data_IF_410653152697
#
_entry.id   IF_410653152697
#
_cell.length_a   1.000
_cell.length_b   1.000
_cell.length_c   1.000
_cell.angle_alpha   90.00
_cell.angle_beta   90.00
_cell.angle_gamma   90.00
#
_symmetry.space_group_name_H-M   'P 1'
#
loop_
_entity.id
_entity.type
_entity.pdbx_description
1 polymer ?
#
# COMPACT_ATOMS: atom_id res chain seq x y z
N UNK A 1 5.33 -19.71 -13.96
CA UNK A 1 6.42 -20.33 -12.38
C UNK A 1 6.81 -19.46 -11.62
N UNK A 2 5.68 -18.83 -10.69
CA UNK A 2 6.36 -18.10 -9.64
C UNK A 2 7.42 -18.52 -8.67
N UNK A 3 8.78 -18.07 -8.86
CA UNK A 3 9.21 -18.32 -7.68
C UNK A 3 9.05 -18.02 -6.70
N UNK A 4 8.48 -18.59 -5.75
CA UNK A 4 7.98 -17.88 -4.37
C UNK A 4 8.82 -17.59 -3.32
N UNK A 5 9.70 -17.28 -3.41
CA UNK A 5 10.70 -17.00 -2.09
C UNK A 5 11.00 -17.29 -0.64
N UNK A 6 11.04 -18.58 -0.34
CA UNK A 6 11.25 -18.69 1.08
C UNK A 6 12.15 -17.59 2.27
N UNK A 7 11.39 -17.16 3.14
CA UNK A 7 12.07 -16.58 4.46
C UNK A 7 13.13 -17.24 5.01
N UNK A 8 13.99 -16.98 5.58
CA UNK A 8 14.46 -17.44 6.49
C UNK A 8 13.48 -18.60 7.67
N UNK A 9 12.28 -18.11 8.03
CA UNK A 9 11.72 -18.52 9.12
C UNK A 9 10.95 -19.25 8.69
N UNK A 10 10.75 -20.34 7.29
CA UNK A 10 10.08 -20.95 7.19
C UNK A 10 8.78 -20.08 6.07
N UNK A 11 8.19 -18.89 6.53
CA UNK A 11 7.38 -18.32 5.96
C UNK A 11 7.63 -17.72 4.23
N UNK A 12 6.72 -18.21 3.66
CA UNK A 12 6.48 -17.82 2.36
C UNK A 12 6.23 -16.31 1.89
N UNK A 13 6.62 -15.79 1.02
CA UNK A 13 6.26 -14.22 0.90
C UNK A 13 5.12 -13.91 0.52
N UNK A 14 4.54 -15.06 -0.05
CA UNK A 14 3.39 -14.96 -0.80
C UNK A 14 2.05 -14.77 0.58
N UNK A 15 2.37 -15.91 1.25
CA UNK A 15 1.79 -15.99 2.41
C UNK A 15 1.40 -14.48 3.24
N UNK A 16 2.34 -14.12 3.54
CA UNK A 16 2.46 -12.49 4.32
C UNK A 16 1.72 -11.28 3.70
N UNK A 17 1.77 -11.51 2.21
CA UNK A 17 1.37 -10.70 1.07
C UNK A 17 -0.07 -11.06 1.41
N UNK A 18 -0.60 -12.55 1.34
CA UNK A 18 -2.06 -13.03 1.66
C UNK A 18 -2.94 -12.39 2.97
N UNK A 19 -2.43 -12.69 3.71
CA UNK A 19 -2.64 -12.14 5.28
C UNK A 19 -2.74 -10.27 5.34
N UNK A 20 -1.73 -9.87 4.90
CA UNK A 20 -1.58 -8.75 4.46
C UNK A 20 -2.96 -7.76 3.96
N UNK A 21 -3.50 -8.24 2.71
CA UNK A 21 -4.58 -8.03 1.85
C UNK A 21 -5.57 -8.47 2.60
N UNK A 22 -5.74 -9.21 3.50
CA UNK A 22 -7.12 -9.28 3.90
C UNK A 22 -8.23 -8.30 3.84
N UNK A 23 -9.49 -8.53 3.77
CA UNK A 23 -10.44 -7.32 4.14
C UNK A 23 -10.43 -6.33 5.75
N UNK A 24 -10.38 -6.86 6.74
CA UNK A 24 -10.52 -6.44 7.66
C UNK A 24 -9.31 -5.47 8.14
N UNK A 25 -8.06 -5.74 7.39
CA UNK A 25 -7.07 -4.56 7.04
C UNK A 25 -6.84 -3.56 5.81
N UNK A 26 -7.68 -3.72 5.41
CA UNK A 26 -8.06 -2.74 4.25
C UNK A 26 -8.89 -1.53 4.69
N UNK A 27 -8.41 0.34 4.42
CA UNK A 27 -8.71 1.21 4.25
C UNK A 27 -9.29 1.56 2.59
N UNK A 28 -10.46 1.62 2.74
CA UNK A 28 -10.71 1.49 1.08
C UNK A 28 -11.32 3.47 0.83
N UNK A 29 -10.65 3.97 0.18
CA UNK A 29 -11.57 5.69 0.18
C UNK A 29 -11.92 5.53 -1.76
N UNK A 30 -12.73 6.69 -1.85
CA UNK A 30 -13.45 6.56 -3.16
C UNK A 30 -13.45 8.18 -3.00
N UNK A 31 -12.45 8.69 -3.69
CA UNK A 31 -11.89 10.25 -4.25
C UNK A 31 -12.98 11.07 -4.36
N UNK A 32 -13.52 12.14 -3.71
CA UNK A 32 -13.92 13.05 -3.71
C UNK A 32 -13.36 14.41 -4.02
N UNK A 33 -14.01 15.44 -4.70
CA UNK A 33 -13.14 16.62 -4.78
C UNK A 33 -12.84 17.71 -3.32
N UNK A 34 -11.17 17.64 -3.82
CA UNK A 34 -10.96 18.19 -2.22
C UNK A 34 -10.51 17.27 -0.97
N UNK A 35 -10.59 16.27 -1.52
CA UNK A 35 -10.47 15.58 -0.68
C UNK A 35 -8.75 15.43 -0.03
N UNK A 36 -8.07 15.21 1.08
CA UNK A 36 -7.05 15.05 1.36
C UNK A 36 -6.54 14.01 2.27
N UNK A 37 -5.91 12.79 2.32
CA UNK A 37 -5.61 11.41 2.47
C UNK A 37 -3.87 12.09 3.00
N UNK A 38 -3.83 11.32 4.35
CA UNK A 38 -2.44 11.07 4.79
C UNK A 38 -2.78 9.79 5.61
N UNK A 39 -1.57 9.31 5.39
CA UNK A 39 -1.05 8.01 5.82
C UNK A 39 0.03 7.89 6.45
N UNK A 40 0.71 7.16 7.63
CA UNK A 40 1.93 6.61 7.90
C UNK A 40 2.44 6.16 6.96
N UNK A 41 3.89 5.99 6.06
CA UNK A 41 4.19 5.40 5.05
C UNK A 41 5.54 4.66 5.57
N UNK A 42 5.12 4.34 6.64
CA UNK A 42 5.83 2.78 7.57
C UNK A 42 5.05 1.78 7.58
N UNK A 43 4.25 2.03 7.74
CA UNK A 43 3.02 1.02 8.60
C UNK A 43 1.88 0.22 7.75
N UNK A 44 2.12 1.27 6.58
CA UNK A 44 0.91 1.10 5.20
C UNK A 44 1.47 1.13 4.08
N UNK A 45 1.16 -0.22 3.06
CA UNK A 45 0.96 -0.53 1.66
C UNK A 45 -0.23 0.18 1.15
N UNK A 46 -0.23 1.04 0.11
CA UNK A 46 -1.05 1.44 -0.81
C UNK A 46 -1.16 0.95 -1.93
N UNK A 47 -2.10 0.73 -2.73
CA UNK A 47 -2.61 0.17 -3.84
C UNK A 47 -3.47 1.18 -4.81
N UNK A 48 -3.56 1.67 -5.86
CA UNK A 48 -4.34 2.09 -6.84
C UNK A 48 -5.13 1.26 -7.31
N UNK A 49 -6.50 1.43 -7.11
CA UNK A 49 -7.80 0.87 -7.68
C UNK A 49 -7.83 1.25 -9.60
N UNK A 50 -7.63 0.15 -10.18
CA UNK A 50 -8.04 0.77 -11.45
C UNK A 50 -9.48 0.69 -12.19
N UNK A 51 -10.27 1.31 -11.24
CA UNK A 51 -11.89 0.93 -11.64
C UNK A 51 -12.56 1.96 -12.34
N UNK A 52 -11.65 2.96 -12.61
CA UNK A 52 -12.09 4.14 -13.76
C UNK A 52 -11.88 3.65 -15.00
N UNK A 53 -13.31 4.64 -15.76
CA UNK A 53 -13.28 4.44 -17.29
C UNK A 53 -11.95 4.87 -17.77
N UNK A 54 -11.70 4.94 -19.14
CA UNK A 54 -10.63 5.60 -19.95
C UNK A 54 -10.05 7.47 -19.18
N UNK A 55 -11.05 7.92 -18.28
CA UNK A 55 -10.20 9.15 -17.77
C UNK A 55 -9.23 9.38 -17.07
N UNK A 56 -8.49 10.07 -17.09
CA UNK A 56 -7.35 9.78 -16.33
C UNK A 56 -7.15 10.77 -14.88
N UNK A 57 -7.54 10.35 -13.84
CA UNK A 57 -7.57 10.33 -12.55
C UNK A 57 -6.04 11.19 -12.20
N UNK A 58 -6.57 12.83 -11.67
CA UNK A 58 -5.08 13.30 -11.33
C UNK A 58 -4.64 13.52 -9.70
N UNK A 59 -3.79 13.25 -8.98
CA UNK A 59 -3.24 13.40 -7.79
C UNK A 59 -1.96 14.29 -7.73
N UNK A 60 -2.18 15.09 -6.65
CA UNK A 60 -0.93 15.67 -6.14
C UNK A 60 -0.72 14.79 -4.57
N UNK A 61 0.65 14.44 -4.47
CA UNK A 61 1.53 13.78 -3.56
C UNK A 61 2.67 14.34 -3.48
N UNK A 62 2.59 14.84 -1.87
CA UNK A 62 3.78 15.29 -1.19
C UNK A 62 4.38 14.50 -0.46
N UNK A 63 5.35 13.85 0.02
CA UNK A 63 6.05 13.09 1.34
C UNK A 63 7.27 14.03 1.88
N UNK A 64 6.61 13.75 3.32
CA UNK A 64 7.30 14.42 4.00
C UNK A 64 8.53 13.65 4.92
N UNK A 65 9.42 14.25 5.00
CA UNK A 65 10.29 13.52 5.27
C UNK A 65 10.98 13.73 6.93
N UNK A 66 11.46 12.41 7.89
CA UNK A 66 11.33 12.60 9.19
C UNK A 66 12.92 12.58 9.57
N UNK A 67 13.37 13.34 10.34
CA UNK A 67 15.17 13.26 10.56
C UNK A 67 15.62 12.03 11.21
N UNK A 68 14.80 11.13 11.88
CA UNK A 68 15.20 9.84 11.81
C UNK A 68 14.65 9.00 11.00
N UNK A 69 15.89 7.84 10.70
CA UNK A 69 15.79 6.92 9.85
C UNK A 69 14.99 6.00 10.75
N UNK A 70 14.49 5.12 9.74
CA UNK A 70 13.69 3.29 10.39
C UNK A 70 14.72 2.99 10.45
N UNK A 71 15.01 2.25 11.60
CA UNK A 71 16.18 1.35 12.08
C UNK A 71 16.21 0.08 11.06
N UNK A 72 17.21 -0.12 10.41
CA UNK A 72 18.10 -1.06 9.12
C UNK A 72 18.55 -2.60 10.21
#
# INVERSE_FOLDING_TARGET
>A
MLWAGQLKSGTSLESLFEQSMQIEFQFRHIWQKNDLIMWDNRIVLNFVVQDHADEPTHIHRLQVERPTPILS
#
